data_IF_476677661002
#
_entry.id   IF_476677661002
#
_cell.length_a   1.000
_cell.length_b   1.000
_cell.length_c   1.000
_cell.angle_alpha   90.00
_cell.angle_beta   90.00
_cell.angle_gamma   90.00
#
_symmetry.space_group_name_H-M   'P 1'
#
loop_
_entity.id
_entity.type
_entity.pdbx_description
1 polymer ?
#
# COMPACT_ATOMS: atom_id res chain seq x y z
N UNK A 1 7.60 -25.09 12.50
CA UNK A 1 8.49 -25.14 13.91
C UNK A 1 8.72 -26.62 14.40
N UNK A 2 9.57 -26.44 15.49
CA UNK A 2 10.28 -27.81 16.02
C UNK A 2 9.53 -28.02 16.96
N UNK A 3 9.44 -28.76 18.12
CA UNK A 3 8.34 -29.30 19.10
C UNK A 3 8.33 -27.90 20.44
N UNK A 4 9.25 -27.39 20.13
CA UNK A 4 10.18 -26.52 21.44
C UNK A 4 9.48 -25.54 20.74
N UNK A 5 10.10 -24.67 19.79
CA UNK A 5 9.81 -23.65 19.09
C UNK A 5 8.48 -23.31 19.33
N UNK A 6 7.42 -24.20 19.23
CA UNK A 6 6.24 -24.23 19.23
C UNK A 6 5.35 -23.54 20.43
N UNK A 7 5.58 -24.52 21.79
CA UNK A 7 5.98 -23.93 23.04
C UNK A 7 6.52 -22.63 23.17
N UNK A 8 7.69 -22.42 22.64
CA UNK A 8 8.14 -21.25 23.11
C UNK A 8 7.03 -20.27 22.40
N UNK A 9 6.64 -20.32 20.85
CA UNK A 9 6.05 -19.12 20.66
C UNK A 9 4.08 -19.05 21.26
N UNK A 10 4.04 -20.30 21.88
CA UNK A 10 2.93 -20.50 22.14
C UNK A 10 2.77 -19.62 23.50
N UNK A 11 3.90 -19.59 24.96
CA UNK A 11 4.01 -18.80 26.25
C UNK A 11 4.22 -17.29 25.99
N UNK A 12 5.11 -17.03 24.82
CA UNK A 12 5.25 -15.69 24.48
C UNK A 12 3.92 -15.36 23.96
N UNK A 13 2.90 -15.90 23.28
CA UNK A 13 1.78 -15.39 22.64
C UNK A 13 0.41 -15.08 24.12
N UNK A 14 0.70 -15.99 24.63
CA UNK A 14 -0.15 -15.64 26.00
C UNK A 14 0.47 -14.75 26.49
N UNK A 15 1.97 -14.29 26.78
CA UNK A 15 1.87 -13.21 27.76
C UNK A 15 1.45 -11.81 26.78
N UNK A 16 1.59 -11.89 25.32
CA UNK A 16 1.83 -10.91 24.62
C UNK A 16 -0.07 -10.64 24.01
N UNK A 17 -0.74 -11.36 23.68
CA UNK A 17 -2.04 -11.38 23.35
C UNK A 17 -2.89 -12.72 24.36
N UNK A 18 -3.07 -12.33 25.82
CA UNK A 18 -3.42 -13.58 26.63
C UNK A 18 -5.26 -14.03 26.35
N UNK A 19 -5.96 -14.53 26.76
CA UNK A 19 -7.58 -14.42 26.79
C UNK A 19 -7.96 -13.26 27.26
N UNK A 20 -8.98 -12.56 26.26
CA UNK A 20 -9.45 -11.04 26.53
C UNK A 20 -11.07 -11.98 26.70
N UNK A 21 -12.07 -10.39 26.46
CA UNK A 21 -13.74 -10.65 26.42
C UNK A 21 -14.02 -11.32 25.41
N UNK A 22 -13.22 -11.34 24.09
CA UNK A 22 -13.94 -11.89 22.68
C UNK A 22 -12.80 -13.15 22.69
N UNK A 23 -11.62 -12.46 22.73
CA UNK A 23 -10.02 -13.72 22.40
C UNK A 23 -10.20 -14.48 23.45
N UNK A 24 -10.25 -16.19 22.81
CA UNK A 24 -9.97 -16.87 23.93
C UNK A 24 -8.35 -17.34 24.07
N UNK A 25 -7.67 -17.79 25.12
CA UNK A 25 -6.36 -17.67 25.22
C UNK A 25 -6.02 -18.49 23.88
N UNK A 26 -4.45 -18.11 23.44
CA UNK A 26 -3.52 -18.68 22.21
C UNK A 26 -3.78 -20.35 22.54
N UNK A 27 -3.61 -21.06 21.16
CA UNK A 27 -3.65 -22.22 21.02
C UNK A 27 -2.64 -22.16 19.89
N UNK A 28 -2.90 -23.84 19.68
CA UNK A 28 -2.15 -24.65 18.79
C UNK A 28 -2.10 -24.04 17.29
N UNK A 29 -3.55 -23.72 17.04
CA UNK A 29 -3.70 -23.16 15.93
C UNK A 29 -3.06 -21.70 15.39
N UNK A 30 -2.71 -20.95 16.41
CA UNK A 30 -1.98 -20.02 16.39
C UNK A 30 -0.88 -19.76 15.61
N UNK A 31 0.13 -21.26 16.08
CA UNK A 31 1.09 -21.14 15.63
C UNK A 31 1.46 -21.55 13.84
N UNK A 32 -0.06 -22.27 13.03
CA UNK A 32 -0.15 -22.32 11.69
C UNK A 32 -0.57 -21.11 11.49
N UNK A 33 -1.09 -20.05 12.22
CA UNK A 33 -1.48 -19.10 11.64
C UNK A 33 -0.23 -17.72 11.34
N UNK A 34 0.20 -17.89 12.55
CA UNK A 34 1.77 -17.14 12.75
C UNK A 34 2.59 -17.36 11.25
N UNK A 35 2.53 -18.83 10.92
CA UNK A 35 3.52 -18.99 9.89
C UNK A 35 3.31 -18.86 8.56
N UNK A 36 1.55 -18.92 8.53
CA UNK A 36 0.85 -18.54 7.44
C UNK A 36 1.04 -16.44 7.30
N UNK A 37 0.87 -16.26 8.05
CA UNK A 37 1.36 -14.47 8.15
C UNK A 37 2.99 -14.22 7.92
N UNK A 38 3.73 -14.69 8.26
CA UNK A 38 5.09 -14.86 7.85
C UNK A 38 5.36 -15.48 6.64
N UNK A 39 4.92 -15.92 6.15
CA UNK A 39 4.92 -16.69 4.48
C UNK A 39 4.06 -15.77 3.52
N UNK A 40 3.34 -15.08 3.60
CA UNK A 40 2.29 -14.05 3.08
C UNK A 40 3.49 -12.65 2.72
N UNK A 41 4.19 -12.18 4.34
CA UNK A 41 5.23 -11.04 4.28
C UNK A 41 5.86 -11.14 3.76
N UNK A 42 7.24 -12.20 4.34
CA UNK A 42 8.57 -12.22 3.94
C UNK A 42 8.41 -13.51 3.07
N UNK A 43 7.82 -14.13 2.43
CA UNK A 43 8.05 -15.72 0.93
C UNK A 43 8.45 -16.66 2.35
N UNK A 44 9.18 -17.50 1.22
CA UNK A 44 9.28 -19.22 2.25
C UNK A 44 10.33 -18.68 3.22
N UNK A 45 11.52 -17.90 3.48
CA UNK A 45 12.52 -17.71 4.51
C UNK A 45 12.02 -17.39 5.60
N UNK A 46 10.66 -15.97 5.56
CA UNK A 46 10.14 -15.72 6.51
C UNK A 46 9.83 -16.58 7.90
N UNK A 47 8.90 -17.58 8.23
CA UNK A 47 9.40 -18.41 9.28
C UNK A 47 10.46 -19.06 9.81
N UNK A 48 11.67 -19.34 8.81
CA UNK A 48 13.41 -19.24 9.25
C UNK A 48 13.80 -18.47 9.89
N UNK A 49 13.45 -16.95 9.67
CA UNK A 49 14.03 -15.47 10.16
C UNK A 49 13.18 -15.74 11.61
N UNK A 50 12.00 -15.50 11.35
CA UNK A 50 11.48 -15.47 12.64
C UNK A 50 11.74 -16.05 13.90
N UNK A 51 11.91 -17.28 13.55
CA UNK A 51 12.55 -18.26 14.47
C UNK A 51 14.21 -18.16 15.52
N UNK A 52 14.34 -16.91 14.75
CA UNK A 52 15.98 -16.54 15.05
C UNK A 52 15.76 -15.39 16.11
N UNK A 53 14.53 -14.89 15.35
CA UNK A 53 13.82 -13.70 16.80
C UNK A 53 13.08 -14.11 17.53
N UNK A 54 12.51 -15.02 17.81
CA UNK A 54 11.70 -15.73 19.17
C UNK A 54 12.65 -16.28 19.98
N UNK A 55 13.68 -16.98 18.96
CA UNK A 55 14.41 -17.71 20.22
C UNK A 55 15.87 -16.44 20.78
N UNK A 56 16.20 -15.43 20.25
CA UNK A 56 16.76 -14.12 20.74
C UNK A 56 15.70 -13.79 22.37
N UNK A 57 14.49 -13.12 21.83
CA UNK A 57 13.21 -12.70 23.16
C UNK A 57 13.67 -13.87 23.88
N UNK A 58 13.42 -14.87 23.45
CA UNK A 58 13.52 -16.30 24.38
C UNK A 58 15.20 -16.40 25.31
N UNK A 59 15.71 -15.47 25.21
CA UNK A 59 17.00 -15.69 25.50
C UNK A 59 17.19 -14.30 26.66
N UNK A 60 16.27 -13.07 26.22
CA UNK A 60 16.16 -12.07 27.13
C UNK A 60 16.29 -12.00 28.85
N UNK A 61 15.33 -12.74 29.09
CA UNK A 61 15.34 -12.94 30.57
C UNK A 61 16.66 -13.52 31.20
N UNK A 62 17.37 -14.39 29.96
CA UNK A 62 17.95 -15.11 30.86
C UNK A 62 19.36 -14.51 31.91
N UNK A 63 20.17 -13.53 31.52
CA UNK A 63 20.90 -12.39 32.48
C UNK A 63 20.83 -12.45 33.72
N UNK A 64 19.12 -12.17 33.89
CA UNK A 64 18.29 -11.66 34.85
C UNK A 64 17.71 -12.36 35.67
N UNK A 65 17.34 -13.70 35.34
CA UNK A 65 16.61 -15.08 36.22
C UNK A 65 17.47 -16.25 36.11
N UNK A 66 18.18 -16.41 35.05
CA UNK A 66 18.93 -17.73 34.87
C UNK A 66 17.79 -18.22 33.99
N UNK A 67 16.46 -18.12 33.70
CA UNK A 67 14.99 -18.44 33.01
C UNK A 67 15.38 -18.36 31.83
N UNK A 68 14.72 -18.59 30.38
CA UNK A 68 14.56 -18.45 29.30
C UNK A 68 13.17 -17.83 29.82
N UNK A 69 12.82 -16.72 28.88
CA UNK A 69 11.36 -15.90 29.03
C UNK A 69 10.51 -16.42 29.02
N UNK A 70 9.97 -17.66 27.94
CA UNK A 70 9.24 -18.65 27.92
C UNK A 70 8.93 -19.70 29.07
N UNK A 71 9.77 -19.77 30.07
CA UNK A 71 9.92 -20.82 31.53
C UNK A 71 9.71 -19.83 32.25
N UNK A 72 9.62 -18.24 32.55
CA UNK A 72 9.29 -17.75 33.23
C UNK A 72 7.83 -17.73 34.02
N UNK A 73 7.18 -18.17 35.11
CA UNK A 73 5.74 -17.40 35.28
C UNK A 73 5.32 -16.30 34.54
N UNK A 74 3.64 -16.53 33.76
CA UNK A 74 2.94 -15.75 32.91
C UNK A 74 3.37 -14.13 33.22
N UNK A 75 2.92 -13.73 34.59
CA UNK A 75 2.92 -12.80 35.53
C UNK A 75 4.08 -11.65 34.93
N UNK A 76 5.31 -12.25 35.40
CA UNK A 76 6.57 -12.37 35.45
C UNK A 76 6.79 -11.77 33.50
N UNK A 77 6.62 -13.01 32.55
CA UNK A 77 6.54 -12.90 31.14
C UNK A 77 5.85 -11.29 30.97
N UNK A 78 4.74 -11.23 31.08
CA UNK A 78 3.87 -9.84 30.84
C UNK A 78 4.49 -8.34 31.36
N UNK A 79 4.96 -8.70 32.51
CA UNK A 79 6.19 -7.70 33.12
C UNK A 79 6.83 -7.42 32.26
N UNK A 80 8.17 -8.25 31.69
CA UNK A 80 9.20 -8.01 30.98
C UNK A 80 8.64 -7.24 29.64
N UNK A 81 7.63 -8.36 28.71
CA UNK A 81 7.55 -7.99 27.36
C UNK A 81 6.84 -6.11 27.55
N UNK A 82 6.31 -5.62 28.64
CA UNK A 82 5.92 -4.03 29.18
C UNK A 82 7.07 -3.79 28.87
N UNK A 83 7.86 -3.90 29.95
CA UNK A 83 9.24 -3.75 30.03
C UNK A 83 10.10 -3.35 28.57
N UNK A 84 9.93 -4.18 27.82
CA UNK A 84 11.01 -4.15 26.42
C UNK A 84 10.14 -3.02 25.70
N UNK A 85 8.95 -2.77 25.70
CA UNK A 85 7.97 -1.98 24.98
C UNK A 85 8.49 -0.50 25.36
N UNK A 86 8.52 -0.05 26.31
CA UNK A 86 9.34 1.05 26.78
C UNK A 86 10.73 0.96 27.38
N UNK A 87 11.42 0.34 26.70
CA UNK A 87 12.98 0.13 26.79
C UNK A 87 13.68 0.76 25.88
N UNK A 88 14.88 0.11 25.39
CA UNK A 88 15.68 0.70 24.55
C UNK A 88 15.06 0.34 22.83
N UNK A 89 15.42 1.18 21.64
CA UNK A 89 15.12 0.75 20.57
C UNK A 89 15.29 -0.15 19.92
N UNK A 90 15.80 -1.14 20.12
CA UNK A 90 16.83 -2.32 19.90
C UNK A 90 15.95 -3.33 20.57
N UNK A 91 15.58 -3.02 22.02
CA UNK A 91 14.70 -4.07 22.52
C UNK A 91 12.95 -4.16 21.70
N UNK A 92 12.50 -2.70 22.26
CA UNK A 92 11.40 -2.52 21.22
C UNK A 92 11.40 -3.06 20.14
N UNK A 93 12.00 -3.11 18.90
CA UNK A 93 12.42 -3.37 17.55
C UNK A 93 12.19 -5.21 18.00
N UNK A 94 13.22 -5.50 18.43
CA UNK A 94 13.20 -6.98 18.67
C UNK A 94 11.57 -7.66 19.09
N UNK A 95 10.81 -6.78 20.15
CA UNK A 95 9.50 -6.83 21.18
C UNK A 95 8.71 -7.38 19.50
N UNK A 96 8.77 -5.91 18.54
CA UNK A 96 7.61 -5.87 17.70
C UNK A 96 7.74 -7.14 16.54
N UNK A 97 8.95 -7.01 16.23
CA UNK A 97 9.47 -8.34 15.08
C UNK A 97 8.80 -9.29 15.87
N UNK A 98 8.57 -9.90 16.91
CA UNK A 98 8.16 -11.29 17.48
C UNK A 98 6.53 -10.73 17.87
N UNK A 99 5.96 -10.11 18.10
CA UNK A 99 4.75 -9.50 18.42
C UNK A 99 3.59 -9.30 17.55
N UNK A 100 4.41 -8.12 16.25
CA UNK A 100 3.48 -8.27 15.25
C UNK A 100 2.99 -9.11 14.27
N UNK A 101 3.70 -10.49 14.17
CA UNK A 101 3.09 -11.65 13.55
C UNK A 101 2.14 -12.17 14.41
N UNK A 102 2.02 -12.08 15.55
CA UNK A 102 0.98 -12.96 16.72
C UNK A 102 -0.05 -11.96 16.86
N UNK A 103 -0.04 -10.90 16.86
CA UNK A 103 -1.05 -10.17 16.75
C UNK A 103 -1.94 -9.99 15.56
N UNK A 104 -1.52 -10.18 14.39
CA UNK A 104 -2.03 -10.06 13.43
C UNK A 104 -2.91 -11.48 13.00
N UNK A 105 -2.36 -12.74 13.18
CA UNK A 105 -3.12 -14.00 13.30
C UNK A 105 -4.13 -13.69 14.35
N UNK A 106 -3.46 -13.13 15.91
CA UNK A 106 -4.68 -13.38 16.11
C UNK A 106 -6.30 -11.61 16.03
N UNK A 107 -5.99 -11.04 15.42
CA UNK A 107 -6.86 -9.90 14.96
C UNK A 107 -7.20 -11.00 13.10
N UNK A 108 -7.29 -11.65 13.10
CA UNK A 108 -7.62 -12.72 11.53
C UNK A 108 -8.56 -13.77 12.17
N UNK A 109 -8.65 -14.04 13.83
CA UNK A 109 -10.03 -14.83 14.16
C UNK A 109 -11.33 -15.29 13.07
N UNK A 110 -11.90 -16.00 13.13
CA UNK A 110 -13.17 -15.82 12.62
C UNK A 110 -14.11 -15.17 14.11
N UNK A 111 -13.73 -15.86 15.28
CA UNK A 111 -14.06 -15.49 16.80
C UNK A 111 -14.25 -14.10 16.97
N UNK A 112 -13.22 -13.00 16.52
CA UNK A 112 -12.78 -11.64 16.88
C UNK A 112 -14.07 -11.28 15.50
N UNK A 113 -13.65 -11.77 14.48
CA UNK A 113 -14.72 -10.96 13.50
C UNK A 113 -16.11 -11.31 13.44
N UNK A 114 -16.98 -12.06 13.76
CA UNK A 114 -18.39 -12.32 14.77
C UNK A 114 -18.33 -11.81 15.53
N UNK A 115 -17.38 -11.17 16.76
CA UNK A 115 -17.82 -10.61 17.92
C UNK A 115 -17.78 -8.81 17.59
N UNK A 116 -17.31 -8.50 16.59
CA UNK A 116 -16.53 -7.34 16.22
C UNK A 116 -18.03 -7.31 14.51
N UNK A 117 -18.70 -8.16 14.22
CA UNK A 117 -19.60 -8.03 13.13
C UNK A 117 -18.89 -7.29 11.71
N UNK A 118 -18.08 -7.96 11.58
CA UNK A 118 -17.22 -7.43 10.56
C UNK A 118 -17.68 -8.25 9.53
N UNK A 119 -18.80 -7.51 8.91
CA UNK A 119 -19.19 -7.87 7.54
C UNK A 119 -18.30 -7.25 6.21
N UNK A 120 -17.91 -8.30 5.52
CA UNK A 120 -17.37 -7.41 4.23
C UNK A 120 -18.95 -7.69 3.20
N UNK A 121 -19.36 -6.78 2.63
CA UNK A 121 -20.40 -7.24 1.54
C UNK A 121 -19.46 -7.85 0.36
N UNK A 122 -19.78 -9.05 -0.51
CA UNK A 122 -19.57 -9.70 -0.98
C UNK A 122 -20.11 -8.66 -2.55
N UNK A 123 -19.10 -7.94 -3.27
CA UNK A 123 -19.47 -7.60 -4.46
C UNK A 123 -20.02 -8.23 -5.48
N UNK A 124 -21.09 -7.88 -6.49
CA UNK A 124 -21.57 -8.84 -7.75
C UNK A 124 -19.93 -9.07 -8.30
N UNK A 125 -19.85 -9.98 -9.11
CA UNK A 125 -19.21 -10.27 -9.50
C UNK A 125 -18.92 -9.62 -10.91
N UNK A 126 -17.53 -9.10 -11.55
CA UNK A 126 -17.30 -8.67 -12.67
C UNK A 126 -17.63 -9.25 -14.21
N UNK A 127 -18.55 -8.39 -14.99
CA UNK A 127 -18.74 -8.99 -16.10
C UNK A 127 -17.72 -8.25 -17.12
N UNK A 128 -17.14 -9.36 -17.73
CA UNK A 128 -16.14 -9.52 -18.70
C UNK A 128 -16.36 -8.36 -19.32
N UNK A 129 -15.84 -7.56 -19.68
CA UNK A 129 -15.87 -6.20 -20.52
C UNK A 129 -15.07 -6.06 -21.82
N UNK A 130 -15.87 -5.92 -22.87
CA UNK A 130 -14.92 -5.61 -24.42
C UNK A 130 -13.41 -5.92 -24.21
N UNK A 131 -13.25 -4.34 -23.30
CA UNK A 131 -12.03 -4.03 -23.61
C UNK A 131 -10.73 -4.60 -22.84
N UNK A 132 -11.66 -5.59 -22.07
CA UNK A 132 -10.48 -6.63 -21.35
C UNK A 132 -9.52 -7.67 -22.08
N UNK A 133 -10.29 -7.66 -23.19
CA UNK A 133 -9.73 -8.23 -24.35
C UNK A 133 -8.38 -7.63 -24.79
N UNK A 134 -8.49 -6.64 -24.26
CA UNK A 134 -7.08 -5.74 -24.60
C UNK A 134 -5.53 -5.55 -23.52
N UNK A 135 -5.75 -6.39 -22.79
CA UNK A 135 -5.18 -6.78 -21.82
C UNK A 135 -4.18 -8.25 -21.78
N UNK A 136 -3.24 -8.12 -21.74
CA UNK A 136 -2.28 -9.69 -22.39
C UNK A 136 -1.46 -9.26 -20.83
N UNK A 137 -1.82 -11.01 -20.38
CA UNK A 137 -0.22 -11.18 -19.61
C UNK A 137 0.52 -11.63 -20.56
N UNK A 138 2.00 -11.10 -19.69
CA UNK A 138 3.51 -10.99 -21.17
C UNK A 138 4.00 -12.28 -21.22
N UNK A 139 3.79 -12.74 -20.07
CA UNK A 139 4.03 -13.98 -19.87
C UNK A 139 3.34 -15.42 -20.78
N UNK A 140 2.53 -15.10 -21.45
CA UNK A 140 1.87 -16.10 -22.05
C UNK A 140 1.95 -15.29 -23.73
N UNK A 141 3.20 -14.46 -24.28
CA UNK A 141 3.88 -14.26 -25.13
C UNK A 141 5.27 -14.96 -25.38
N UNK A 142 5.44 -14.99 -26.79
CA UNK A 142 6.62 -15.98 -27.14
C UNK A 142 7.93 -15.10 -27.05
N UNK A 143 8.70 -15.93 -27.00
CA UNK A 143 9.97 -15.53 -26.55
C UNK A 143 10.65 -14.47 -28.00
N UNK A 144 11.00 -13.97 -27.83
CA UNK A 144 11.55 -12.32 -28.71
C UNK A 144 10.26 -11.60 -29.71
N UNK A 145 8.91 -11.70 -28.98
CA UNK A 145 7.92 -11.11 -29.37
C UNK A 145 8.57 -9.79 -29.70
N UNK A 146 7.80 -9.04 -30.95
CA UNK A 146 8.33 -8.09 -31.98
C UNK A 146 6.51 -7.05 -31.93
N UNK A 147 7.07 -5.59 -31.40
CA UNK A 147 5.69 -5.15 -31.53
C UNK A 147 6.39 -3.53 -31.88
N UNK A 148 5.25 -3.13 -32.99
CA UNK A 148 5.46 -1.69 -33.36
C UNK A 148 4.76 -1.02 -33.16
N UNK A 149 4.42 0.80 -32.59
CA UNK A 149 3.25 1.41 -32.09
C UNK A 149 3.59 2.78 -32.20
N UNK A 150 2.80 3.70 -32.05
CA UNK A 150 3.01 5.03 -32.15
C UNK A 150 3.79 5.71 -30.91
N UNK A 151 3.63 5.12 -29.40
CA UNK A 151 4.02 5.11 -28.42
C UNK A 151 3.49 4.32 -27.02
N UNK A 152 4.77 4.22 -26.56
CA UNK A 152 5.40 2.83 -25.39
C UNK A 152 5.17 3.52 -24.40
N UNK A 153 4.14 3.42 -23.37
CA UNK A 153 3.98 4.08 -22.06
C UNK A 153 4.95 3.31 -20.63
N UNK A 154 5.44 3.21 -20.07
CA UNK A 154 6.15 2.54 -18.62
C UNK A 154 5.69 2.79 -17.51
N UNK A 155 4.72 2.06 -17.10
CA UNK A 155 3.79 2.21 -16.05
C UNK A 155 2.38 2.43 -16.42
N UNK A 156 1.40 1.91 -15.24
CA UNK A 156 -0.16 1.70 -15.61
C UNK A 156 -0.46 3.16 -14.51
N UNK A 157 0.04 3.77 -13.66
CA UNK A 157 -0.28 4.52 -12.32
C UNK A 157 -0.51 5.58 -12.58
N UNK A 158 -0.78 6.29 -12.21
CA UNK A 158 -1.62 7.97 -11.98
C UNK A 158 -1.01 9.01 -13.15
N UNK A 159 0.51 8.64 -13.63
CA UNK A 159 1.34 9.15 -14.68
C UNK A 159 0.90 8.32 -15.98
N UNK A 160 0.75 7.19 -16.11
CA UNK A 160 0.80 6.54 -17.49
C UNK A 160 -0.41 6.73 -17.84
N UNK A 161 -1.48 6.13 -17.41
CA UNK A 161 -2.72 5.85 -17.49
C UNK A 161 -3.28 7.26 -18.17
N UNK A 162 -3.68 8.38 -17.45
CA UNK A 162 -4.02 9.34 -17.85
C UNK A 162 -3.13 9.88 -19.59
N UNK A 163 -2.34 9.73 -19.72
CA UNK A 163 -1.38 9.96 -20.72
C UNK A 163 -1.60 8.68 -22.32
N UNK A 164 -2.06 7.69 -21.48
CA UNK A 164 -2.17 6.64 -22.32
C UNK A 164 -4.08 7.06 -23.06
N UNK A 165 -4.52 7.43 -22.21
CA UNK A 165 -6.17 7.52 -22.56
C UNK A 165 -6.20 8.94 -23.49
N UNK A 166 -5.35 10.25 -23.05
CA UNK A 166 -5.19 11.29 -23.83
C UNK A 166 -4.85 11.28 -25.11
N UNK A 167 -3.56 10.31 -25.33
CA UNK A 167 -2.73 9.53 -26.66
C UNK A 167 -3.74 8.74 -27.87
N UNK A 168 -4.74 7.66 -26.92
CA UNK A 168 -5.49 6.38 -27.55
C UNK A 168 -6.63 7.64 -28.06
N UNK A 169 -7.25 8.51 -27.37
CA UNK A 169 -8.41 9.55 -28.26
C UNK A 169 -7.91 10.23 -29.03
N UNK A 170 -6.63 10.43 -29.40
CA UNK A 170 -6.05 11.05 -30.65
C UNK A 170 -6.03 9.59 -32.00
N UNK A 171 -6.79 8.82 -31.65
CA UNK A 171 -5.93 7.88 -32.30
C UNK A 171 -4.74 7.22 -32.40
N UNK A 172 -4.01 7.41 -31.79
CA UNK A 172 -2.46 6.77 -31.89
C UNK A 172 -2.32 5.65 -31.50
N UNK A 173 -1.79 4.66 -32.47
CA UNK A 173 -1.33 3.51 -31.24
C UNK A 173 -0.49 3.19 -30.15
N UNK A 174 -0.80 2.91 -29.21
CA UNK A 174 -0.56 3.03 -27.41
C UNK A 174 -0.47 2.05 -27.06
N UNK A 175 0.71 1.29 -26.26
CA UNK A 175 1.18 0.32 -25.95
C UNK A 175 1.63 1.17 -23.75
N UNK A 176 1.14 -0.15 -23.35
CA UNK A 176 1.05 0.47 -21.82
C UNK A 176 1.67 -1.28 -21.24
N UNK A 177 3.01 -0.60 -21.06
CA UNK A 177 3.75 -2.05 -20.10
C UNK A 177 3.61 -1.70 -18.62
N UNK A 178 3.35 -2.38 -17.71
CA UNK A 178 2.81 -2.98 -16.51
C UNK A 178 3.94 -4.01 -16.29
N UNK A 179 5.04 -3.72 -15.10
CA UNK A 179 5.66 -4.69 -14.37
C UNK A 179 4.64 -5.88 -13.41
N UNK A 180 3.61 -5.28 -13.16
CA UNK A 180 2.58 -5.92 -11.63
C UNK A 180 1.44 -6.86 -13.02
N UNK A 181 0.59 -7.08 -12.11
CA UNK A 181 -0.50 -8.18 -12.09
C UNK A 181 -1.98 -7.30 -12.60
N UNK A 182 -2.83 -7.71 -13.38
CA UNK A 182 -3.98 -7.03 -13.60
C UNK A 182 -4.88 -7.89 -12.28
N UNK A 183 -5.61 -7.43 -11.75
CA UNK A 183 -6.38 -7.32 -10.97
C UNK A 183 -8.23 -6.78 -10.74
N UNK A 184 -8.81 -7.52 -10.79
CA UNK A 184 -10.28 -7.01 -10.56
C UNK A 184 -10.61 -7.12 -9.29
N UNK A 185 -11.76 -6.56 -9.30
CA UNK A 185 -12.78 -6.36 -7.98
C UNK A 185 -13.02 -8.15 -7.48
N UNK A 186 -13.43 -9.00 -8.16
CA UNK A 186 -13.14 -10.52 -7.56
C UNK A 186 -11.98 -10.98 -6.96
N UNK A 187 -10.89 -10.46 -7.30
CA UNK A 187 -9.51 -10.80 -6.55
C UNK A 187 -9.39 -9.60 -5.46
N UNK A 188 -9.96 -8.52 -5.32
CA UNK A 188 -10.36 -8.29 -3.54
C UNK A 188 -11.15 -8.20 -2.64
N UNK A 189 -11.44 -9.92 -2.98
CA UNK A 189 -11.91 -10.45 -1.81
C UNK A 189 -10.87 -11.28 -1.14
N UNK A 190 -11.35 -11.75 0.12
CA UNK A 190 -10.79 -12.31 0.83
C UNK A 190 -9.84 -11.90 1.79
N UNK A 191 -8.45 -12.62 2.07
CA UNK A 191 -7.59 -11.67 3.09
C UNK A 191 -6.59 -10.74 2.67
N UNK A 192 -6.39 -9.80 3.49
CA UNK A 192 -6.23 -8.50 3.12
C UNK A 192 -4.00 -8.30 2.58
N UNK A 193 -3.55 -9.91 3.30
CA UNK A 193 -2.45 -9.75 3.61
C UNK A 193 -2.11 -10.50 2.60
N UNK A 194 -2.62 -11.39 1.55
CA UNK A 194 -2.64 -12.50 1.13
C UNK A 194 -2.48 -11.25 -1.05
N UNK A 195 -3.39 -10.37 -0.80
CA UNK A 195 -4.11 -8.92 -1.47
C UNK A 195 -2.76 -7.97 -1.30
N UNK A 196 -2.28 -7.55 -0.48
CA UNK A 196 -1.26 -6.76 -0.12
C UNK A 196 0.23 -7.52 -0.77
N UNK A 197 0.47 -8.59 -0.20
CA UNK A 197 1.73 -9.62 -1.03
C UNK A 197 1.57 -9.93 -2.10
N UNK A 198 0.10 -9.81 -2.98
CA UNK A 198 0.80 -10.16 -5.00
C UNK A 198 0.54 -8.69 -5.46
N UNK A 199 -0.21 -6.96 -4.37
CA UNK A 199 -0.08 -5.81 -4.90
C UNK A 199 0.99 -4.86 -5.11
N UNK A 200 1.42 -5.39 -3.61
CA UNK A 200 2.48 -3.99 -3.11
C UNK A 200 3.87 -4.78 -3.79
N UNK A 201 4.75 -4.09 -4.13
CA UNK A 201 6.47 -4.12 -4.26
C UNK A 201 6.56 -4.81 -2.91
N UNK A 202 7.72 -5.65 -3.21
CA UNK A 202 8.56 -6.10 -1.79
C UNK A 202 7.43 -6.45 -1.41
N UNK A 203 6.17 -7.17 -1.53
CA UNK A 203 5.10 -7.22 -0.33
C UNK A 203 4.92 -6.06 0.80
N UNK A 204 4.80 -5.24 0.20
CA UNK A 204 5.00 -3.61 0.92
C UNK A 204 6.27 -3.85 1.82
N UNK A 205 7.00 -4.48 2.11
CA UNK A 205 8.20 -4.19 2.47
C UNK A 205 9.31 -3.33 2.40
N UNK A 206 9.08 -1.94 1.36
CA UNK A 206 9.97 -1.07 0.59
C UNK A 206 10.17 0.00 1.87
N UNK A 207 11.36 0.69 1.72
CA UNK A 207 11.71 1.41 2.75
C UNK A 207 12.60 2.58 2.28
N UNK A 208 12.31 3.57 2.97
CA UNK A 208 13.17 4.60 2.52
C UNK A 208 14.21 5.11 3.80
N UNK A 209 15.57 4.75 3.77
CA UNK A 209 16.80 4.99 4.99
C UNK A 209 17.30 6.10 5.03
N UNK A 210 16.99 6.79 6.17
CA UNK A 210 17.98 7.68 6.10
C UNK A 210 18.39 7.63 7.89
N UNK A 211 18.20 9.79 8.22
CA UNK A 211 17.96 9.46 9.73
C UNK A 211 17.18 8.36 10.58
N UNK A 212 16.09 8.04 10.11
CA UNK A 212 15.20 7.34 10.57
C UNK A 212 14.48 6.42 9.29
N UNK A 213 14.12 5.49 9.21
CA UNK A 213 13.33 4.60 8.14
C UNK A 213 11.92 5.03 8.04
N UNK A 214 12.13 5.09 6.79
CA UNK A 214 10.04 5.38 6.79
C UNK A 214 9.72 3.80 5.96
N UNK A 215 8.80 3.66 6.08
CA UNK A 215 8.39 2.66 5.16
C UNK A 215 7.20 3.30 3.88
N UNK A 216 7.62 2.85 2.69
CA UNK A 216 7.13 4.10 1.59
C UNK A 216 6.43 2.56 0.97
N UNK A 217 4.94 2.51 0.47
CA UNK A 217 4.46 1.51 0.04
C UNK A 217 4.08 1.82 -1.39
N UNK A 218 4.27 1.08 -2.42
CA UNK A 218 4.44 0.80 -3.96
C UNK A 218 3.82 -0.16 -4.26
N UNK A 219 2.55 0.56 -5.36
CA UNK A 219 2.21 -0.54 -6.34
C UNK A 219 2.43 -1.13 -7.32
N UNK A 220 2.93 -2.72 -7.26
CA UNK A 220 3.30 -3.05 -8.52
C UNK A 220 2.20 -3.99 -9.11
N UNK A 221 1.02 -3.65 -9.73
CA UNK A 221 -0.30 -3.67 -10.39
C UNK A 221 -0.72 -3.21 -11.03
N UNK A 222 -1.78 -3.04 -12.16
CA UNK A 222 -2.50 -2.49 -13.34
C UNK A 222 -3.04 -1.57 -12.21
N UNK A 223 -2.87 -0.18 -12.79
CA UNK A 223 -3.02 1.15 -11.97
C UNK A 223 -1.81 1.61 -10.97
N UNK A 224 -0.68 0.79 -10.92
CA UNK A 224 0.10 1.27 -9.41
C UNK A 224 -0.31 1.53 -8.18
N UNK A 225 0.21 2.36 -7.65
CA UNK A 225 0.38 3.09 -6.26
C UNK A 225 -1.45 3.75 -6.14
N UNK A 226 -2.26 4.23 -7.07
CA UNK A 226 -3.26 4.11 -6.99
C UNK A 226 -4.62 3.09 -6.85
N UNK A 227 -4.18 2.07 -7.34
CA UNK A 227 -5.08 0.76 -6.75
C UNK A 227 -4.76 0.54 -4.97
N UNK A 228 -3.68 0.76 -4.66
CA UNK A 228 -3.25 0.45 -3.68
C UNK A 228 -3.30 1.82 -2.15
N UNK A 229 -3.82 3.02 -2.54
CA UNK A 229 -4.20 4.26 -2.04
C UNK A 229 -5.58 4.22 -1.71
N UNK A 230 -5.52 5.12 -0.39
CA UNK A 230 -6.80 5.39 0.18
C UNK A 230 -8.02 6.06 -0.64
N UNK A 231 -7.21 6.93 -1.44
CA UNK A 231 -8.61 7.62 -2.17
C UNK A 231 -8.90 9.10 -2.26
N UNK A 232 -7.88 9.95 -1.33
CA UNK A 232 -7.70 10.89 -1.15
C UNK A 232 -7.42 11.57 -1.97
N UNK A 233 -7.81 12.97 -2.13
CA UNK A 233 -7.56 13.90 -3.59
C UNK A 233 -7.74 15.31 -3.19
N UNK A 234 -6.07 15.89 -3.23
CA UNK A 234 -5.72 17.36 -2.77
C UNK A 234 -5.46 17.80 -4.14
N UNK A 235 -5.99 19.23 -4.32
CA UNK A 235 -5.06 19.99 -5.54
C UNK A 235 -3.88 20.79 -4.64
N UNK A 236 -2.86 20.94 -5.52
CA UNK A 236 -1.37 21.04 -4.96
C UNK A 236 -1.67 23.05 -4.23
N UNK A 237 -1.42 23.19 -2.88
CA UNK A 237 -1.72 24.55 -2.55
C UNK A 237 -0.92 25.55 -3.29
N UNK A 238 -1.38 27.07 -3.46
CA UNK A 238 -0.65 27.98 -4.51
C UNK A 238 0.72 28.49 -3.44
N UNK A 239 1.04 27.93 -2.23
CA UNK A 239 2.14 28.35 -1.55
C UNK A 239 3.32 27.27 -2.61
N UNK A 240 3.33 26.26 -2.76
CA UNK A 240 4.12 25.30 -3.49
C UNK A 240 4.45 25.51 -5.53
N UNK A 241 3.01 25.91 -5.71
CA UNK A 241 3.13 26.62 -7.32
C UNK A 241 3.95 28.34 -7.49
N UNK A 242 4.20 28.70 -6.16
CA UNK A 242 4.61 29.39 -6.06
C UNK A 242 6.16 29.22 -6.00
N UNK A 243 6.23 28.21 -5.25
CA UNK A 243 7.49 28.02 -4.69
C UNK A 243 8.36 27.60 -6.32
N UNK A 244 7.92 26.59 -6.87
CA UNK A 244 8.14 26.09 -8.07
C UNK A 244 8.36 27.37 -9.18
N UNK A 245 7.72 28.10 -9.44
CA UNK A 245 7.63 29.13 -10.45
C UNK A 245 8.80 29.96 -10.09
N UNK A 246 8.94 30.69 -8.76
CA UNK A 246 9.89 31.46 -8.33
C UNK A 246 11.34 30.78 -7.99
N UNK A 247 11.11 29.66 -7.39
CA UNK A 247 12.45 29.11 -6.83
C UNK A 247 12.95 27.66 -7.62
N UNK A 248 12.22 27.71 -7.75
CA UNK A 248 12.59 26.17 -8.83
C UNK A 248 12.41 26.65 -10.48
N UNK A 249 12.60 27.45 -11.16
CA UNK A 249 12.56 28.21 -11.93
C UNK A 249 11.41 27.26 -13.18
N UNK A 250 10.55 26.41 -13.12
CA UNK A 250 9.11 25.98 -13.47
C UNK A 250 8.16 27.19 -13.80
N UNK A 251 8.61 28.15 -14.82
CA UNK A 251 7.30 29.00 -14.67
C UNK A 251 6.02 28.76 -15.03
N UNK A 252 5.82 28.02 -15.89
CA UNK A 252 4.86 27.13 -16.61
C UNK A 252 3.55 26.45 -15.50
N UNK A 253 4.19 26.05 -14.11
CA UNK A 253 3.48 25.78 -13.16
C UNK A 253 3.36 26.46 -12.01
N UNK A 254 2.96 27.79 -12.18
CA UNK A 254 2.84 28.79 -11.20
C UNK A 254 0.98 28.79 -10.84
N UNK A 255 0.62 29.85 -10.17
CA UNK A 255 -0.77 29.57 -9.50
C UNK A 255 -1.83 29.72 -10.37
N UNK A 256 -3.05 28.89 -10.34
CA UNK A 256 -4.24 28.58 -11.43
C UNK A 256 -3.66 28.07 -12.42
N UNK A 257 -2.58 27.52 -13.01
CA UNK A 257 -2.08 27.19 -14.51
C UNK A 257 -2.37 25.52 -14.11
N UNK A 258 -2.60 24.77 -13.35
CA UNK A 258 -3.20 23.35 -13.23
C UNK A 258 -4.49 23.41 -13.03
N UNK A 259 -5.94 24.19 -12.96
CA UNK A 259 -6.75 24.25 -12.70
C UNK A 259 -8.30 23.72 -13.84
N UNK A 260 -7.54 23.76 -15.05
CA UNK A 260 -8.54 23.15 -16.32
C UNK A 260 -8.02 21.63 -16.16
N UNK A 261 -6.44 21.54 -15.41
CA UNK A 261 -6.06 20.19 -15.23
C UNK A 261 -6.75 19.31 -14.16
N UNK A 262 -7.31 20.08 -12.87
CA UNK A 262 -7.70 19.65 -12.28
C UNK A 262 -9.06 19.15 -12.42
N UNK A 263 -9.61 19.91 -12.65
CA UNK A 263 -11.46 20.09 -13.47
C UNK A 263 -11.30 18.49 -13.96
N UNK A 264 -11.13 18.70 -15.28
CA UNK A 264 -10.55 17.13 -15.76
C UNK A 264 -10.84 16.02 -15.06
N UNK A 265 -9.73 16.07 -14.15
CA UNK A 265 -8.79 14.81 -13.19
C UNK A 265 -10.23 14.76 -12.70
N UNK A 266 -10.58 15.78 -12.12
CA UNK A 266 -11.46 15.25 -10.68
C UNK A 266 -12.68 14.82 -11.39
N UNK A 267 -13.50 15.40 -12.30
CA UNK A 267 -14.37 14.59 -13.19
C UNK A 267 -14.41 13.35 -13.81
N UNK A 268 -13.62 12.99 -14.54
CA UNK A 268 -12.86 11.77 -14.70
C UNK A 268 -12.66 10.68 -13.40
N UNK A 269 -12.57 11.19 -12.50
CA UNK A 269 -11.99 10.28 -11.37
C UNK A 269 -13.07 10.60 -10.57
N UNK A 270 -14.48 11.26 -10.31
CA UNK A 270 -15.80 11.20 -9.90
C UNK A 270 -15.26 11.82 -8.03
N UNK A 271 -14.52 13.16 -8.51
CA UNK A 271 -13.61 13.42 -7.04
C UNK A 271 -15.05 14.43 -5.88
N UNK A 272 -15.20 13.52 -5.04
CA UNK A 272 -16.20 14.34 -3.82
C UNK A 272 -15.88 14.11 -2.51
N UNK A 273 -16.31 14.87 -1.32
CA UNK A 273 -16.68 14.86 -0.02
C UNK A 273 -16.97 12.82 0.46
N UNK A 274 -16.21 12.91 1.57
CA UNK A 274 -16.92 11.45 2.09
C UNK A 274 -18.23 11.91 2.55
N UNK A 275 -19.29 10.87 2.54
CA UNK A 275 -20.46 11.07 3.35
C UNK A 275 -20.77 10.56 4.24
N UNK A 276 -21.56 10.82 5.43
CA UNK A 276 -21.55 10.44 6.95
C UNK A 276 -21.69 8.67 7.32
N UNK A 277 -22.27 8.65 6.15
CA UNK A 277 -22.58 6.77 6.19
C UNK A 277 -20.96 5.78 5.99
N UNK A 278 -20.15 6.95 5.80
CA UNK A 278 -18.54 6.19 5.37
C UNK A 278 -17.73 6.75 6.32
N UNK A 279 -17.52 8.01 6.90
CA UNK A 279 -17.28 8.51 7.85
C UNK A 279 -16.74 8.01 9.58
N UNK A 280 -17.73 6.96 9.86
CA UNK A 280 -18.00 5.81 11.33
C UNK A 280 -17.28 7.34 12.14
N UNK A 281 -17.00 6.49 13.60
CA UNK A 281 -17.03 7.25 14.72
C UNK A 281 -15.46 7.76 14.88
N UNK A 282 -14.40 7.48 13.87
CA UNK A 282 -13.34 8.24 14.12
C UNK A 282 -14.04 9.81 13.64
N UNK A 283 -15.01 9.88 12.60
CA UNK A 283 -15.37 11.52 12.00
C UNK A 283 -15.71 12.44 13.44
N UNK A 284 -16.47 11.84 13.98
CA UNK A 284 -17.00 12.02 15.25
C UNK A 284 -16.15 12.47 16.20
N UNK A 285 -15.27 11.39 16.49
CA UNK A 285 -14.07 11.79 17.57
C UNK A 285 -13.14 12.93 17.45
N UNK A 286 -13.03 13.03 15.90
CA UNK A 286 -12.22 14.09 15.63
C UNK A 286 -12.27 15.43 15.51
N UNK A 287 -13.72 15.48 14.93
CA UNK A 287 -14.65 16.86 14.47
C UNK A 287 -14.84 17.32 15.95
N UNK A 288 -15.46 16.98 17.26
CA UNK A 288 -14.92 17.12 18.59
C UNK A 288 -13.97 17.57 19.18
N UNK A 289 -12.98 16.93 18.85
CA UNK A 289 -11.55 17.67 19.09
C UNK A 289 -11.65 18.88 18.45
N UNK A 290 -11.32 18.84 17.15
CA UNK A 290 -10.90 20.29 16.41
C UNK A 290 -12.12 21.28 16.96
N UNK A 291 -13.65 20.71 17.45
CA UNK A 291 -14.23 21.85 17.46
C UNK A 291 -14.26 22.42 18.69
N UNK A 292 -13.11 21.93 19.68
CA UNK A 292 -12.78 22.11 21.44
C UNK A 292 -11.44 22.79 21.15
N UNK A 293 -10.99 22.73 20.24
CA UNK A 293 -9.62 23.58 20.28
C UNK A 293 -9.93 24.85 18.74
N UNK A 294 -11.17 24.85 18.45
CA UNK A 294 -11.45 26.00 17.45
C UNK A 294 -10.76 25.55 15.97
N UNK A 295 -9.98 24.39 15.54
CA UNK A 295 -9.33 24.07 14.61
C UNK A 295 -10.29 23.67 13.15
N UNK A 296 -10.00 24.50 12.45
CA UNK A 296 -10.55 23.98 10.77
C UNK A 296 -10.88 22.48 10.54
N UNK A 297 -11.89 21.84 10.35
CA UNK A 297 -11.73 20.56 10.26
C UNK A 297 -12.84 20.13 9.27
N UNK A 298 -12.95 18.93 8.26
CA UNK A 298 -13.75 18.87 7.23
C UNK A 298 -13.93 17.17 6.90
N UNK A 299 -14.77 17.11 5.96
CA UNK A 299 -14.55 15.31 5.19
C UNK A 299 -13.71 15.82 4.20
N UNK A 300 -13.38 14.75 3.91
CA UNK A 300 -12.22 14.98 2.71
C UNK A 300 -12.77 14.89 1.39
N UNK A 301 -11.95 15.02 0.52
CA UNK A 301 -12.49 14.77 -0.91
C UNK A 301 -11.82 13.44 -1.43
N UNK A 302 -12.57 12.49 -1.94
CA UNK A 302 -12.33 11.51 -2.37
C UNK A 302 -12.73 10.87 -3.89
N UNK A 303 -11.63 10.21 -4.48
CA UNK A 303 -12.21 9.39 -6.05
C UNK A 303 -12.96 8.29 -5.50
N UNK A 304 -14.09 8.29 -5.04
CA UNK A 304 -14.55 7.20 -4.20
C UNK A 304 -16.28 7.26 -4.54
N UNK A 305 -17.19 7.90 -5.61
CA UNK A 305 -18.17 7.48 -5.79
C UNK A 305 -18.83 6.54 -5.39
N UNK A 306 -20.12 6.41 -4.93
CA UNK A 306 -21.13 5.06 -4.38
C UNK A 306 -19.91 4.06 -3.48
N UNK A 307 -19.17 4.77 -2.53
CA UNK A 307 -18.14 3.99 -1.53
C UNK A 307 -19.84 3.81 -0.64
N UNK A 308 -19.32 2.33 -0.42
CA UNK A 308 -20.52 1.54 0.71
C UNK A 308 -19.59 1.69 1.77
N UNK A 309 -18.33 2.00 2.11
CA UNK A 309 -17.44 2.10 3.42
C UNK A 309 -17.30 0.91 3.75
N UNK A 310 -16.81 -0.23 2.81
CA UNK A 310 -15.86 -1.40 3.03
C UNK A 310 -14.28 -1.33 3.77
N UNK A 311 -13.77 -0.31 3.94
CA UNK A 311 -12.61 -0.09 4.76
C UNK A 311 -11.46 -0.06 4.79
N UNK A 312 -11.60 -1.27 3.22
CA UNK A 312 -10.32 -1.79 2.49
C UNK A 312 -9.46 -1.21 1.50
N UNK A 313 -9.77 -0.06 1.50
CA UNK A 313 -9.29 0.79 0.39
C UNK A 313 -7.95 0.69 -0.20
N UNK A 314 -6.71 0.31 0.69
CA UNK A 314 -5.29 0.37 0.15
C UNK A 314 -5.43 -1.42 0.24
N UNK A 315 -6.22 -2.15 0.47
CA UNK A 315 -5.92 -3.30 -0.23
C UNK A 315 -6.52 -3.93 -1.23
N UNK A 316 -6.72 -2.92 -2.10
CA UNK A 316 -7.88 -2.78 -3.17
C UNK A 316 -9.46 -2.70 -3.01
N UNK A 317 -10.55 -1.95 -3.99
CA UNK A 317 -11.56 -1.48 -3.17
C UNK A 317 -12.06 -3.29 -3.95
N UNK A 318 -13.36 -3.68 -3.15
CA UNK A 318 -13.83 -4.60 -3.67
C UNK A 318 -15.06 -4.38 -4.59
N UNK A 319 -15.60 -3.36 -4.54
CA UNK A 319 -16.78 -2.54 -5.61
C UNK A 319 -16.51 -1.76 -6.22
N UNK A 320 -15.16 -1.34 -6.57
CA UNK A 320 -14.63 -0.33 -7.72
C UNK A 320 -14.87 1.16 -7.18
N UNK A 321 -15.57 1.72 -6.17
CA UNK A 321 -16.09 2.16 -5.67
C UNK A 321 -15.15 3.35 -5.95
N UNK A 322 -13.83 3.43 -5.47
CA UNK A 322 -12.80 3.79 -5.49
C UNK A 322 -12.03 3.63 -6.78
N UNK A 323 -12.42 4.94 -7.58
CA UNK A 323 -11.81 5.17 -9.21
C UNK A 323 -10.32 5.31 -9.15
N UNK A 324 -9.72 4.21 -8.69
CA UNK A 324 -7.86 4.21 -9.24
C UNK A 324 -8.29 4.46 -10.82
N UNK A 325 -6.61 4.43 -11.26
CA UNK A 325 -6.32 4.44 -12.59
C UNK A 325 -6.88 2.88 -13.54
N UNK A 326 -6.89 1.78 -12.36
CA UNK A 326 -7.32 0.51 -12.99
C UNK A 326 -8.90 0.16 -13.10
N UNK A 327 -9.39 1.39 -12.63
CA UNK A 327 -11.10 1.25 -12.92
C UNK A 327 -11.91 1.98 -13.36
N UNK A 328 -10.35 3.17 -13.41
CA UNK A 328 -11.10 4.85 -14.37
C UNK A 328 -10.52 4.75 -15.78
N UNK A 329 -8.95 5.27 -15.65
CA UNK A 329 -8.44 5.91 -16.81
C UNK A 329 -7.98 4.53 -17.34
N UNK A 330 -7.42 3.39 -17.48
CA UNK A 330 -7.00 2.41 -17.94
C UNK A 330 -8.15 1.95 -18.61
N UNK A 331 -9.64 1.31 -18.13
CA UNK A 331 -10.18 0.97 -18.92
C UNK A 331 -10.46 2.10 -20.66
N UNK A 332 -10.94 3.63 -20.04
CA UNK A 332 -11.06 4.55 -20.78
C UNK A 332 -10.13 4.62 -21.54
N UNK A 333 -8.88 4.40 -21.89
CA UNK A 333 -7.68 4.15 -22.77
C UNK A 333 -8.05 2.54 -23.59
N UNK A 334 -8.10 1.63 -22.68
CA UNK A 334 -8.05 0.50 -23.66
C UNK A 334 -9.46 0.72 -24.79
N UNK A 335 -10.85 1.40 -24.31
CA UNK A 335 -11.80 1.51 -24.95
C UNK A 335 -11.67 2.07 -26.14
N UNK A 336 -10.61 2.70 -26.32
CA UNK A 336 -9.78 3.64 -27.46
C UNK A 336 -8.96 3.14 -28.70
N UNK A 337 -8.64 2.02 -28.04
CA UNK A 337 -7.96 1.07 -28.91
C UNK A 337 -6.25 0.66 -27.98
N UNK A 338 -6.12 1.45 -26.93
CA UNK A 338 -4.51 1.12 -26.57
C UNK A 338 -4.11 -0.26 -26.37
N UNK A 339 -3.33 -0.83 -25.96
CA UNK A 339 -3.28 -2.32 -25.79
C UNK A 339 -2.66 -2.12 -24.16
N UNK A 340 -2.55 -2.69 -23.29
CA UNK A 340 -2.10 -3.21 -21.88
C UNK A 340 -1.30 -4.43 -21.93
N UNK A 341 0.05 -4.53 -21.92
CA UNK A 341 0.85 -5.95 -21.12
C UNK A 341 0.91 -5.86 -19.72
N UNK A 342 0.54 -6.94 -19.19
CA UNK A 342 0.93 -6.70 -17.70
C UNK A 342 1.53 -7.55 -17.48
N UNK A 343 2.57 -7.84 -16.32
CA UNK A 343 3.84 -8.38 -15.62
C UNK A 343 4.93 -8.12 -16.64
N UNK A 344 5.13 -6.95 -17.70
CA UNK A 344 5.87 -6.61 -18.43
C UNK A 344 6.53 -5.97 -17.89
N UNK A 345 7.81 -6.08 -17.33
CA UNK A 345 8.82 -5.30 -16.57
C UNK A 345 9.79 -5.06 -17.76
N UNK A 346 9.73 -2.92 -18.01
CA UNK A 346 11.04 -2.53 -18.92
C UNK A 346 11.97 -2.50 -18.50
N UNK A 347 13.36 -3.55 -18.84
CA UNK A 347 14.60 -3.10 -18.11
C UNK A 347 15.46 -2.27 -19.32
N UNK A 348 15.49 -1.70 -20.62
CA UNK A 348 16.26 -1.19 -21.60
C UNK A 348 15.55 -0.39 -21.90
N UNK A 349 15.69 0.85 -22.36
CA UNK A 349 15.62 1.99 -23.63
C UNK A 349 16.57 1.47 -24.55
N UNK A 350 15.48 1.78 -25.73
CA UNK A 350 16.45 1.63 -27.33
C UNK A 350 16.76 2.91 -27.72
N UNK A 351 17.75 3.21 -28.36
CA UNK A 351 17.92 4.39 -29.05
C UNK A 351 18.63 3.75 -30.60
N UNK A 352 18.44 5.35 -31.11
CA UNK A 352 18.80 5.39 -32.04
C UNK A 352 20.15 7.14 -32.44
N UNK A 353 21.21 7.27 -32.36
CA UNK A 353 21.91 8.34 -31.55
C UNK A 353 21.03 8.12 -30.39
N UNK A 354 21.09 9.66 -29.82
CA UNK A 354 20.37 10.64 -28.72
C UNK A 354 18.89 10.07 -28.76
N UNK A 355 18.15 9.72 -29.56
CA UNK A 355 16.75 9.60 -29.39
C UNK A 355 16.01 8.06 -29.27
N UNK A 356 15.41 8.16 -28.54
CA UNK A 356 14.76 6.86 -27.81
C UNK A 356 13.50 6.51 -29.07
N UNK A 357 13.43 5.13 -29.09
CA UNK A 357 13.00 4.53 -30.51
C UNK A 357 12.48 3.40 -30.21
N UNK A 358 12.13 2.97 -28.97
CA UNK A 358 11.54 1.85 -28.45
C UNK A 358 11.79 1.37 -26.85
N UNK A 359 12.21 0.55 -26.33
CA UNK A 359 12.03 -0.28 -25.20
C UNK A 359 12.32 -1.63 -25.37
N UNK A 360 12.72 -2.72 -24.64
CA UNK A 360 12.69 -4.04 -24.36
C UNK A 360 12.47 -4.42 -22.42
N UNK A 361 11.17 -5.02 -23.29
CA UNK A 361 10.67 -5.54 -21.54
C UNK A 361 10.76 -6.84 -21.30
N UNK A 362 10.77 -7.85 -20.13
CA UNK A 362 11.33 -8.87 -19.97
C UNK A 362 10.06 -9.85 -19.33
N UNK A 363 9.17 -10.44 -19.11
CA UNK A 363 8.21 -11.39 -18.68
C UNK A 363 8.43 -12.46 -17.94
N UNK A 364 8.89 -12.84 -16.25
CA UNK A 364 9.17 -13.50 -16.01
C UNK A 364 8.39 -14.89 -15.49
N UNK A 365 8.27 -15.76 -16.17
CA UNK A 365 7.28 -17.43 -16.18
C UNK A 365 7.36 -18.00 -14.55
N UNK A 366 6.84 -18.58 -14.44
CA UNK A 366 6.52 -19.55 -12.78
C UNK A 366 7.64 -20.83 -13.03
N UNK A 367 7.69 -21.02 -14.59
CA UNK A 367 9.15 -21.91 -14.42
C UNK A 367 10.29 -21.32 -14.30
N UNK A 368 10.56 -20.11 -14.30
CA UNK A 368 11.44 -19.43 -13.56
C UNK A 368 11.94 -19.24 -15.22
N UNK A 369 11.69 -19.42 -16.64
CA UNK A 369 12.11 -18.98 -17.73
C UNK A 369 11.62 -17.45 -18.06
N UNK A 370 12.02 -16.48 -19.14
CA UNK A 370 10.99 -15.35 -19.16
C UNK A 370 11.04 -15.12 -20.65
N UNK A 371 10.08 -14.90 -21.39
CA UNK A 371 9.73 -14.14 -22.53
C UNK A 371 10.39 -12.60 -22.98
N UNK A 372 11.45 -12.09 -23.26
CA UNK A 372 11.58 -11.00 -23.89
C UNK A 372 10.59 -10.60 -24.58
N UNK A 373 10.52 -8.97 -24.67
CA UNK A 373 9.29 -8.06 -25.61
C UNK A 373 9.88 -6.92 -25.93
N UNK A 374 10.34 -6.92 -27.18
CA UNK A 374 10.90 -5.90 -28.14
C UNK A 374 9.61 -4.69 -28.77
N UNK A 375 10.17 -3.40 -28.17
CA UNK A 375 8.55 -2.82 -28.93
C UNK A 375 9.73 -1.79 -29.26
N UNK A 376 9.35 -1.12 -30.43
CA UNK A 376 9.41 -0.45 -31.38
C UNK A 376 8.25 1.18 -31.19
N UNK A 377 8.64 2.14 -30.94
CA UNK A 377 8.08 3.51 -30.97
C UNK A 377 8.42 4.64 -30.95
N UNK A 378 7.80 5.50 -31.91
CA UNK A 378 7.87 6.74 -32.15
C UNK A 378 8.78 7.89 -31.04
N UNK A 379 8.06 7.55 -29.72
CA UNK A 379 7.46 8.20 -28.78
C UNK A 379 7.46 7.21 -27.49
N UNK A 380 8.76 7.10 -26.49
CA UNK A 380 8.85 6.59 -25.47
C UNK A 380 8.56 7.71 -24.31
N UNK A 381 7.51 7.01 -22.99
CA UNK A 381 6.92 7.65 -21.60
C UNK A 381 7.45 7.15 -20.50
N UNK A 382 7.84 7.67 -20.00
CA UNK A 382 8.68 6.50 -18.27
C UNK A 382 8.02 7.00 -17.25
N UNK A 383 6.46 6.27 -17.21
CA UNK A 383 5.57 6.52 -15.70
C UNK A 383 5.74 5.56 -15.14
N UNK A 384 6.98 4.86 -14.27
CA UNK A 384 7.18 3.99 -13.39
C UNK A 384 7.17 4.49 -11.73
N UNK A 385 7.02 5.86 -11.64
CA UNK A 385 6.95 6.34 -10.29
C UNK A 385 8.32 7.02 -10.41
N UNK A 386 8.10 7.74 -9.20
CA UNK A 386 9.51 8.31 -8.42
C UNK A 386 10.76 7.47 -8.31
N UNK A 387 10.25 6.20 -7.74
CA UNK A 387 11.52 4.92 -7.56
C UNK A 387 11.74 4.37 -9.15
N UNK A 388 10.61 3.84 -9.97
CA UNK A 388 10.89 3.04 -10.89
C UNK A 388 11.72 3.80 -12.26
N UNK A 389 10.91 5.29 -12.62
CA UNK A 389 11.65 6.17 -13.64
C UNK A 389 12.73 6.32 -13.52
N UNK A 390 13.57 6.98 -12.00
CA UNK A 390 15.39 7.27 -12.34
C UNK A 390 15.80 6.20 -12.00
N UNK A 391 15.63 4.90 -11.73
CA UNK A 391 16.19 3.50 -11.82
C UNK A 391 16.29 2.96 -13.37
N UNK A 392 15.30 3.50 -13.89
CA UNK A 392 15.22 2.72 -15.60
C UNK A 392 16.50 3.38 -16.38
N UNK A 393 16.05 5.08 -15.94
CA UNK A 393 16.94 6.42 -16.73
C UNK A 393 18.77 5.80 -16.17
N UNK A 394 19.23 5.69 -14.78
CA UNK A 394 20.28 5.38 -14.26
C UNK A 394 21.22 3.97 -15.04
N UNK A 395 20.15 3.12 -15.06
CA UNK A 395 20.66 1.63 -15.38
C UNK A 395 21.09 1.65 -16.99
N UNK A 396 20.34 2.60 -17.98
CA UNK A 396 20.21 2.99 -19.02
C UNK A 396 21.39 3.92 -19.48
N UNK A 397 21.93 4.37 -18.80
CA UNK A 397 22.83 5.60 -19.08
C UNK A 397 22.08 6.73 -19.51
N UNK A 398 20.72 7.07 -19.42
CA UNK A 398 20.07 8.05 -20.04
C UNK A 398 19.57 9.68 -19.21
N UNK A 399 19.41 10.60 -19.63
CA UNK A 399 18.81 11.58 -19.11
C UNK A 399 19.82 12.39 -18.24
N UNK A 400 20.86 12.03 -17.57
CA UNK A 400 21.55 12.81 -16.35
C UNK A 400 22.55 13.37 -16.76
N UNK A 401 22.28 14.30 -17.54
CA UNK A 401 23.64 15.18 -18.22
C UNK A 401 23.73 16.18 -16.66
N UNK A 402 22.66 16.38 -16.49
CA UNK A 402 22.66 17.44 -15.17
C UNK A 402 22.45 16.77 -13.40
N UNK A 403 23.26 15.92 -13.61
CA UNK A 403 23.06 14.93 -12.53
C UNK A 403 22.49 14.73 -11.47
N UNK A 404 21.37 14.97 -11.93
CA UNK A 404 19.94 15.20 -11.04
C UNK A 404 18.77 14.12 -11.09
N UNK A 405 19.29 13.12 -11.83
CA UNK A 405 18.47 11.75 -11.87
C UNK A 405 18.80 10.76 -10.54
N UNK A 406 17.54 10.43 -9.56
CA UNK A 406 18.11 10.06 -8.62
C UNK A 406 18.04 10.68 -7.07
N UNK A 407 18.09 12.26 -7.79
CA UNK A 407 18.02 13.03 -6.10
C UNK A 407 17.03 13.45 -6.61
N UNK A 408 16.61 14.07 -4.97
CA UNK A 408 16.07 15.41 -4.98
C UNK A 408 14.40 14.33 -4.16
N UNK A 409 14.71 13.13 -3.98
CA UNK A 409 13.43 12.33 -3.03
C UNK A 409 12.88 12.59 -2.20
N UNK A 410 11.67 13.53 -2.62
CA UNK A 410 10.66 13.89 -1.51
C UNK A 410 9.96 12.94 -0.87
N UNK A 411 9.38 13.06 0.46
CA UNK A 411 8.73 12.05 1.27
C UNK A 411 8.03 12.78 2.21
N UNK A 412 6.76 12.54 2.22
CA UNK A 412 5.56 12.90 3.95
C UNK A 412 6.14 11.59 5.02
N UNK A 413 6.86 12.26 5.60
CA UNK A 413 7.09 11.52 6.84
C UNK A 413 5.51 10.87 7.74
N UNK A 414 5.17 9.90 8.09
CA UNK A 414 3.93 10.01 8.35
C UNK A 414 4.01 9.54 10.04
N UNK A 415 3.60 9.80 10.95
CA UNK A 415 3.20 9.11 12.30
C UNK A 415 1.69 8.97 12.87
N UNK A 416 1.48 8.08 13.48
CA UNK A 416 0.16 8.04 13.87
C UNK A 416 0.31 8.12 15.10
N UNK A 417 -1.21 8.22 16.20
CA UNK A 417 -1.47 7.84 17.69
C UNK A 417 -2.47 7.22 17.94
N UNK A 418 -2.77 6.03 18.69
CA UNK A 418 -3.69 5.33 19.31
C UNK A 418 -4.50 5.89 20.63
N UNK A 419 -5.54 6.53 20.91
CA UNK A 419 -5.87 6.66 22.00
C UNK A 419 -7.22 5.54 22.18
N UNK A 420 -7.39 5.49 23.71
CA UNK A 420 -8.17 4.51 23.99
C UNK A 420 -9.93 5.47 24.50
N UNK A 421 -11.32 4.90 24.19
CA UNK A 421 -12.11 5.87 24.60
C UNK A 421 -12.98 4.78 25.13
N UNK A 422 -14.20 5.53 26.17
CA UNK A 422 -14.52 4.78 26.67
C UNK A 422 -16.17 4.11 26.53
N UNK A 423 -16.05 4.43 24.94
CA UNK A 423 -17.54 4.34 24.10
C UNK A 423 -16.66 3.27 22.31
N UNK A 424 -17.31 2.79 22.04
CA UNK A 424 -16.71 2.46 20.51
C UNK A 424 -16.84 2.50 19.28
N UNK A 425 -15.88 2.83 19.01
CA UNK A 425 -15.56 3.47 17.56
C UNK A 425 -15.64 2.86 16.58
N UNK A 426 -15.59 1.45 16.72
CA UNK A 426 -15.76 0.57 15.56
C UNK A 426 -15.01 1.07 13.63
N UNK A 427 -14.24 1.42 14.28
CA UNK A 427 -13.14 1.97 12.85
C UNK A 427 -12.95 0.81 11.92
N UNK A 428 -13.25 -0.40 12.13
CA UNK A 428 -13.18 -1.43 11.02
C UNK A 428 -14.14 -1.30 9.68
N UNK A 429 -15.84 -0.32 10.36
CA UNK A 429 -17.09 -0.34 9.58
C UNK A 429 -16.73 1.11 8.75
N UNK A 430 -15.63 1.56 8.63
CA UNK A 430 -15.45 2.92 7.79
C UNK A 430 -14.47 3.60 7.29
N UNK A 431 -14.29 4.19 6.40
CA UNK A 431 -12.82 4.47 4.98
C UNK A 431 -11.59 4.86 6.06
N UNK A 432 -10.92 4.36 5.45
CA UNK A 432 -9.54 4.84 6.28
C UNK A 432 -8.99 6.14 6.55
N UNK A 433 -9.25 6.55 5.56
CA UNK A 433 -9.07 8.32 5.45
C UNK A 433 -10.26 9.09 5.06
N UNK A 434 -11.06 10.04 5.80
CA UNK A 434 -12.36 10.00 5.48
C UNK A 434 -12.85 11.77 6.15
N UNK A 435 -11.66 11.92 7.25
CA UNK A 435 -12.35 13.09 7.65
C UNK A 435 -10.73 13.67 8.22
N UNK A 436 -9.98 14.72 8.39
CA UNK A 436 -9.32 15.38 8.70
C UNK A 436 -9.28 16.47 9.30
N UNK A 437 -8.56 17.63 9.82
CA UNK A 437 -8.07 18.93 10.27
C UNK A 437 -7.26 19.65 9.35
N UNK A 438 -7.77 20.73 9.02
CA UNK A 438 -6.79 21.54 7.54
C UNK A 438 -6.27 22.58 8.26
N UNK A 439 -6.11 23.32 9.44
CA UNK A 439 -5.71 24.54 9.94
C UNK A 439 -4.20 24.44 9.89
N UNK A 440 -3.85 23.16 9.77
CA UNK A 440 -1.87 23.39 9.96
C UNK A 440 -1.56 22.89 7.88
N UNK A 441 -2.49 23.17 7.25
CA UNK A 441 -2.09 22.80 6.10
C UNK A 441 -1.02 23.77 5.40
N UNK A 442 -0.82 25.33 6.01
CA UNK A 442 -0.33 26.43 5.46
C UNK A 442 1.35 25.98 5.69
N UNK A 443 1.52 25.37 7.42
CA UNK A 443 2.76 25.13 7.52
C UNK A 443 3.64 23.73 7.18
N UNK A 444 2.62 23.44 6.48
CA UNK A 444 2.50 21.31 5.69
C UNK A 444 2.37 20.48 6.67
N UNK A 445 1.90 20.56 7.77
CA UNK A 445 1.47 19.38 8.29
C UNK A 445 -0.17 18.97 8.27
N UNK A 446 -0.25 17.93 8.01
CA UNK A 446 -1.88 17.22 7.76
C UNK A 446 -2.68 16.28 8.43
N UNK A 447 -3.63 16.59 9.35
CA UNK A 447 -4.16 15.15 10.21
C UNK A 447 -5.34 14.45 9.34
N UNK A 448 -4.82 13.49 8.58
CA UNK A 448 -5.82 13.07 7.75
C UNK A 448 -5.85 11.16 8.51
N UNK A 449 -6.79 10.67 8.71
CA UNK A 449 -6.92 9.04 8.39
C UNK A 449 -7.30 8.67 9.71
N UNK A 450 -8.23 7.79 10.23
CA UNK A 450 -8.85 7.07 10.70
C UNK A 450 -8.45 5.54 11.26
N UNK A 451 -8.25 5.11 10.38
CA UNK A 451 -8.43 3.08 10.57
C UNK A 451 -7.99 2.72 9.70
N UNK A 452 -7.04 1.51 9.92
CA UNK A 452 -6.78 0.21 9.03
C UNK A 452 -7.89 -0.70 9.11
N UNK A 453 -7.60 -1.58 8.11
CA UNK A 453 -8.34 -3.00 8.47
C UNK A 453 -7.18 -3.86 10.08
N UNK A 454 -8.57 -4.36 10.92
CA UNK A 454 -8.44 -4.70 11.89
C UNK A 454 -6.83 -5.31 11.72
N UNK A 455 -6.54 -6.33 11.14
CA UNK A 455 -5.84 -7.18 11.16
C UNK A 455 -4.21 -5.93 11.20
N UNK A 456 -4.49 -5.26 9.83
CA UNK A 456 -3.71 -4.12 9.87
C UNK A 456 -3.04 -3.64 10.94
N UNK A 457 -4.27 -2.95 11.39
CA UNK A 457 -4.05 -2.15 12.86
C UNK A 457 -3.28 -2.58 13.76
N UNK A 458 -3.33 -4.13 13.81
CA UNK A 458 -3.17 -4.67 15.29
C UNK A 458 -1.75 -5.33 15.17
N UNK A 459 -1.18 -4.82 14.05
CA UNK A 459 0.72 -5.20 13.76
C UNK A 459 1.16 -3.67 14.48
N UNK A 460 0.45 -2.54 14.61
CA UNK A 460 0.95 -1.34 14.73
C UNK A 460 0.90 -1.02 16.10
N UNK A 461 -0.44 -1.28 16.41
CA UNK A 461 -0.24 -1.43 18.34
C UNK A 461 0.23 -2.30 19.17
N UNK A 462 0.98 -1.10 20.04
CA UNK A 462 1.99 -1.07 21.44
C UNK A 462 1.99 -2.28 22.17
N UNK A 463 0.81 -1.92 22.91
CA UNK A 463 0.34 -2.90 23.79
C UNK A 463 0.63 -4.19 24.11
N UNK A 464 0.49 -4.92 24.75
CA UNK A 464 0.87 -6.29 25.17
C UNK A 464 0.02 -6.98 26.37
N UNK A 465 0.14 -7.86 26.79
CA UNK A 465 -0.95 -8.56 27.68
C UNK A 465 -2.39 -7.97 27.35
N UNK A 466 -3.03 -7.99 28.82
CA UNK A 466 -4.70 -7.94 28.84
C UNK A 466 -4.72 -6.26 28.08
N UNK A 467 -3.98 -5.50 28.18
CA UNK A 467 -4.17 -4.24 27.44
C UNK A 467 -4.61 -4.07 25.77
N UNK A 468 -4.13 -5.23 24.95
CA UNK A 468 -4.38 -5.56 23.78
C UNK A 468 -5.50 -6.60 23.43
N UNK A 469 -5.81 -7.27 24.38
CA UNK A 469 -7.08 -8.31 24.52
C UNK A 469 -8.10 -7.55 25.23
#
# INVERSE_FOLDING_TARGET
>A
MLARERETLLRIAEAATPAGRVLPAPDDQLVGDVEHVLRAQFGKRGPALYRALLQALDMVAVPLSGQRTSALPLAERQALLARLNEGSTAAFWLLRSVTAPIKIARARTTVLREALAITQSAAARSQAERWQRQIIDARALDDDEQIEVDCVIVGSGAGGAPLAHALANRGHAVLILEAGAHFTRDDFAGDVLERQARMYRRRGAHFAIGNTPLLVPMGETVGGSTTINSGTCYRVPERVQRRWMLEEGLASLGPGSLDGHYERVERMLGVARATPDTLGGCAEVIARGAEALGYAHEPLMRNAPGCDGQGTCVFGCPTDAKRGTNVSYIPAALARGALLYSRARVERVLLEGDRAVGVVARARREDGSSARITVRAAAVALAAGAAGTPKILLANRLANSSGRVGHGLTLHPASYAWARFDHDIRGWSAVPQGYGVEEFADVGLRFEGAFLPLEAAAATLGHVGARWT
#
